data_IF_088268712732
#
_entry.id   IF_088268712732
#
_cell.length_a   1.000
_cell.length_b   1.000
_cell.length_c   1.000
_cell.angle_alpha   90.00
_cell.angle_beta   90.00
_cell.angle_gamma   90.00
#
_symmetry.space_group_name_H-M   'P 1'
#
loop_
_entity.id
_entity.type
_entity.pdbx_description
1 polymer ?
#
# COMPACT_ATOMS: atom_id res chain seq x y z
N UNK A 1 47.18 -36.23 -42.65
CA UNK A 1 45.44 -35.64 -42.48
C UNK A 1 44.93 -35.83 -41.25
N UNK A 2 44.65 -34.48 -40.42
CA UNK A 2 43.82 -34.35 -39.50
C UNK A 2 42.51 -34.16 -39.89
N UNK A 3 41.54 -34.94 -39.20
CA UNK A 3 39.97 -34.77 -39.00
C UNK A 3 39.65 -34.40 -37.78
N UNK A 4 39.57 -32.68 -38.06
CA UNK A 4 38.22 -32.21 -37.23
C UNK A 4 37.19 -32.89 -36.74
N UNK A 5 36.86 -33.24 -35.33
CA UNK A 5 35.89 -33.34 -35.21
C UNK A 5 35.61 -31.97 -34.41
N UNK A 6 34.31 -31.20 -35.00
CA UNK A 6 33.91 -30.22 -34.21
C UNK A 6 32.95 -30.38 -33.02
N UNK A 7 33.36 -29.29 -32.11
CA UNK A 7 32.90 -28.90 -30.87
C UNK A 7 31.24 -28.40 -30.65
N UNK A 8 30.47 -28.75 -30.60
CA UNK A 8 28.63 -28.44 -30.52
C UNK A 8 28.75 -27.86 -28.80
N UNK A 9 28.59 -26.55 -28.99
CA UNK A 9 28.60 -25.94 -27.77
C UNK A 9 27.24 -26.53 -26.81
N UNK A 10 26.83 -27.11 -25.44
CA UNK A 10 25.60 -27.02 -24.86
C UNK A 10 25.13 -26.09 -24.85
N UNK A 11 23.97 -26.35 -25.26
CA UNK A 11 23.25 -25.03 -24.73
C UNK A 11 23.03 -25.20 -23.32
N UNK A 12 22.95 -24.00 -22.88
CA UNK A 12 22.79 -23.88 -21.05
C UNK A 12 21.12 -23.46 -21.21
N UNK A 13 20.28 -24.45 -21.61
CA UNK A 13 18.87 -24.53 -20.82
C UNK A 13 18.08 -24.19 -19.57
N UNK A 14 18.80 -22.27 -19.59
CA UNK A 14 18.32 -21.26 -18.31
C UNK A 14 17.06 -21.06 -18.78
N UNK A 15 16.67 -22.47 -17.84
CA UNK A 15 15.18 -21.93 -17.58
C UNK A 15 14.47 -20.96 -17.20
N UNK A 16 14.60 -20.50 -17.62
CA UNK A 16 13.34 -18.91 -17.67
C UNK A 16 12.33 -19.03 -17.79
N UNK A 17 11.79 -20.10 -16.53
CA UNK A 17 9.94 -20.61 -16.31
C UNK A 17 9.91 -18.77 -15.75
N UNK A 18 8.92 -18.40 -16.21
CA UNK A 18 8.00 -16.66 -15.81
C UNK A 18 7.68 -17.29 -14.67
N UNK A 19 7.88 -17.18 -13.61
CA UNK A 19 6.83 -17.42 -12.33
C UNK A 19 5.62 -16.86 -12.85
N UNK A 20 5.00 -17.17 -12.43
CA UNK A 20 3.51 -17.04 -12.41
C UNK A 20 3.30 -15.41 -11.72
N UNK A 21 3.12 -14.87 -12.61
CA UNK A 21 2.19 -13.55 -12.15
C UNK A 21 0.97 -13.90 -11.31
N UNK A 22 0.97 -13.77 -10.11
CA UNK A 22 -0.05 -14.34 -9.53
C UNK A 22 -1.44 -13.26 -9.87
N UNK A 23 -2.16 -13.76 -10.09
CA UNK A 23 -3.29 -13.10 -10.84
C UNK A 23 -3.77 -12.19 -9.39
N UNK A 24 -3.52 -10.75 -9.48
CA UNK A 24 -3.70 -9.83 -8.19
C UNK A 24 -4.98 -8.98 -8.45
N UNK A 25 -5.83 -9.97 -7.68
CA UNK A 25 -6.87 -10.25 -7.55
C UNK A 25 -7.30 -9.14 -6.52
N UNK A 26 -8.14 -7.79 -6.28
CA UNK A 26 -8.68 -7.18 -5.64
C UNK A 26 -9.57 -7.64 -5.11
N UNK A 27 -10.63 -7.94 -3.79
CA UNK A 27 -11.65 -8.36 -3.68
C UNK A 27 -12.08 -7.12 -2.84
N UNK A 28 -13.64 -6.87 -3.35
CA UNK A 28 -14.74 -5.83 -3.27
C UNK A 28 -14.90 -6.07 -1.70
N UNK A 29 -15.05 -4.82 -0.44
CA UNK A 29 -15.82 -4.74 0.85
C UNK A 29 -17.03 -3.39 0.70
N UNK A 30 -18.22 -4.13 1.67
CA UNK A 30 -19.14 -3.60 1.87
C UNK A 30 -18.46 -2.60 2.51
N UNK A 31 -19.39 -1.52 2.74
CA UNK A 31 -19.31 -0.58 3.92
C UNK A 31 -19.77 -1.03 5.57
N UNK A 32 -20.11 -1.88 5.50
CA UNK A 32 -20.31 -2.95 6.65
C UNK A 32 -19.23 -3.69 6.88
N UNK A 33 -18.36 -3.89 5.89
CA UNK A 33 -16.85 -5.20 6.64
C UNK A 33 -18.05 -6.25 5.46
N UNK A 34 -18.81 -6.18 4.44
CA UNK A 34 -19.04 -7.52 4.04
C UNK A 34 -17.87 -7.90 2.97
N UNK A 35 -17.56 -9.09 2.59
CA UNK A 35 -16.22 -9.44 2.02
C UNK A 35 -15.10 -9.37 2.36
N UNK A 36 -14.50 -8.76 3.33
CA UNK A 36 -13.78 -8.66 4.62
C UNK A 36 -12.49 -10.18 4.48
N UNK A 37 -11.54 -10.70 4.76
CA UNK A 37 -10.72 -11.66 4.93
C UNK A 37 -11.66 -12.47 6.23
N UNK A 38 -11.76 -13.72 6.22
CA UNK A 38 -11.92 -14.44 6.91
C UNK A 38 -11.30 -15.02 8.25
N UNK A 39 -9.83 -14.80 7.90
CA UNK A 39 -8.91 -14.92 9.05
C UNK A 39 -7.88 -14.14 9.31
N UNK A 40 -7.41 -13.33 10.91
CA UNK A 40 -6.80 -12.74 10.69
C UNK A 40 -5.12 -12.51 10.19
N UNK A 41 -4.93 -11.74 9.92
CA UNK A 41 -3.32 -10.99 9.64
C UNK A 41 -3.64 -9.70 8.87
N UNK A 42 -2.16 -9.73 8.02
CA UNK A 42 -1.60 -8.52 7.37
C UNK A 42 -2.67 -8.51 6.26
N UNK A 43 -3.13 -7.66 5.45
CA UNK A 43 -3.64 -7.67 4.29
C UNK A 43 -3.44 -6.24 3.66
N UNK A 44 -3.32 -6.16 2.33
CA UNK A 44 -3.34 -4.79 1.50
C UNK A 44 -4.55 -4.24 1.57
N UNK A 45 -4.93 -3.06 1.51
CA UNK A 45 -6.25 -1.99 1.40
C UNK A 45 -5.87 -1.12 0.67
N UNK A 46 -6.87 -1.41 -0.32
CA UNK A 46 -6.79 -0.15 -1.61
C UNK A 46 -8.32 0.96 -1.53
N UNK A 47 -7.99 1.91 -0.91
CA UNK A 47 -9.43 2.72 -0.12
C UNK A 47 -9.45 4.34 -1.37
N UNK A 48 -10.78 4.51 -1.72
CA UNK A 48 -10.74 6.04 -1.98
C UNK A 48 -10.33 6.99 -0.91
N UNK A 49 -9.46 8.01 -1.39
CA UNK A 49 -8.71 9.03 -0.86
C UNK A 49 -9.94 9.74 -0.01
N UNK A 50 -10.15 10.31 1.50
CA UNK A 50 -11.15 11.38 1.54
C UNK A 50 -11.32 12.69 1.57
N UNK A 51 -9.72 13.12 0.64
CA UNK A 51 -9.59 14.41 -0.10
C UNK A 51 -10.29 14.82 -1.58
N UNK A 52 -10.04 13.46 -2.11
CA UNK A 52 -9.93 13.08 -3.60
C UNK A 52 -10.32 11.92 -3.55
N UNK A 53 -11.53 11.69 -3.79
CA UNK A 53 -12.49 10.47 -3.85
C UNK A 53 -12.09 9.55 -4.93
N UNK A 54 -11.94 10.21 -6.35
CA UNK A 54 -11.68 9.96 -7.70
C UNK A 54 -9.84 8.89 -7.43
N UNK A 55 -9.46 9.04 -6.32
CA UNK A 55 -8.29 8.59 -6.66
C UNK A 55 -7.84 7.83 -5.14
N UNK A 56 -6.97 6.91 -5.33
CA UNK A 56 -7.04 5.52 -4.05
C UNK A 56 -5.68 5.87 -3.47
N UNK A 57 -5.85 5.01 -2.41
CA UNK A 57 -4.34 4.59 -1.86
C UNK A 57 -4.71 3.81 -1.62
N UNK A 58 -3.57 2.66 -2.00
CA UNK A 58 -3.01 1.17 -0.98
C UNK A 58 -2.20 1.08 0.15
N UNK A 59 -2.40 0.31 1.35
CA UNK A 59 -1.32 0.55 2.33
C UNK A 59 -1.95 -0.59 2.99
N UNK A 60 -1.22 -0.96 3.99
CA UNK A 60 -1.37 -2.15 4.82
C UNK A 60 -1.86 -1.80 5.89
N UNK A 61 -2.67 -2.83 6.32
CA UNK A 61 -3.03 -3.00 7.43
C UNK A 61 -3.33 -4.03 8.17
N UNK A 62 -3.22 -4.09 9.78
CA UNK A 62 -3.86 -6.06 10.29
C UNK A 62 -5.45 -5.74 10.63
N UNK A 63 -5.59 -7.05 9.83
CA UNK A 63 -7.09 -7.59 10.70
C UNK A 63 -7.09 -8.50 11.60
N UNK A 64 -7.89 -8.05 12.45
CA UNK A 64 -7.97 -9.14 13.86
C UNK A 64 -9.22 -9.25 14.87
N UNK A 65 -9.09 -10.13 15.40
CA UNK A 65 -10.44 -10.27 16.06
C UNK A 65 -10.43 -9.25 17.07
N UNK A 66 -11.31 -8.69 17.74
CA UNK A 66 -12.12 -7.94 18.60
C UNK A 66 -13.28 -8.26 19.02
N UNK A 67 -13.04 -8.19 20.40
CA UNK A 67 -14.30 -8.77 21.00
C UNK A 67 -15.13 -7.35 21.44
N UNK A 68 -16.54 -7.29 20.62
CA UNK A 68 -17.43 -6.39 21.07
C UNK A 68 -18.39 -7.32 22.10
N UNK A 69 -18.58 -6.63 23.26
CA UNK A 69 -20.15 -7.52 23.90
C UNK A 69 -19.90 -8.87 24.15
N UNK A 70 -20.88 -9.39 23.73
CA UNK A 70 -20.36 -11.10 23.78
C UNK A 70 -20.05 -11.81 22.58
N UNK A 71 -19.61 -10.72 21.12
CA UNK A 71 -19.30 -11.47 19.83
C UNK A 71 -18.14 -11.30 20.05
N UNK A 72 -17.45 -11.67 18.80
CA UNK A 72 -15.77 -11.70 18.30
C UNK A 72 -15.89 -11.36 16.79
N UNK A 73 -15.64 -10.28 16.87
CA UNK A 73 -15.87 -9.94 15.28
C UNK A 73 -14.24 -9.28 14.65
N UNK A 74 -14.48 -9.62 13.46
CA UNK A 74 -12.85 -9.80 12.56
C UNK A 74 -12.93 -8.14 11.97
N UNK A 75 -12.35 -7.31 12.07
CA UNK A 75 -11.98 -5.82 11.94
C UNK A 75 -10.38 -5.47 11.42
N UNK A 76 -10.12 -4.46 10.83
CA UNK A 76 -9.13 -4.21 10.18
C UNK A 76 -8.65 -2.86 11.20
N UNK A 77 -7.53 -2.74 11.58
CA UNK A 77 -7.10 -1.68 12.38
C UNK A 77 -7.41 -0.60 12.19
N UNK A 78 -7.50 0.20 11.00
CA UNK A 78 -7.19 1.30 10.48
C UNK A 78 -8.93 2.29 10.64
N UNK A 79 -10.47 1.16 10.72
CA UNK A 79 -11.52 1.88 10.89
C UNK A 79 -11.74 1.66 12.56
N UNK A 80 -12.91 2.58 13.14
CA UNK A 80 -13.44 2.50 14.09
C UNK A 80 -14.30 3.30 14.35
N UNK A 81 -15.30 3.46 14.30
CA UNK A 81 -16.54 3.96 15.10
C UNK A 81 -17.70 3.13 16.03
N UNK A 82 -17.44 3.67 17.54
CA UNK A 82 -18.46 3.46 18.31
C UNK A 82 -19.84 3.72 18.35
N UNK A 83 -20.61 2.71 18.55
CA UNK A 83 -21.60 2.51 18.98
C UNK A 83 -22.42 1.58 17.76
N UNK A 84 -22.96 0.73 18.85
CA UNK A 84 -23.79 -0.68 18.44
C UNK A 84 -23.37 -1.61 17.20
N UNK A 85 -22.33 -2.38 17.21
CA UNK A 85 -21.70 -3.41 16.34
C UNK A 85 -21.33 -3.08 14.77
N UNK A 86 -21.74 -1.54 14.26
CA UNK A 86 -21.32 -2.07 13.04
C UNK A 86 -19.61 -1.22 12.79
N UNK A 87 -19.03 -1.98 11.89
CA UNK A 87 -17.79 -1.61 11.02
C UNK A 87 -18.03 -0.77 9.92
N UNK A 88 -17.54 0.82 9.84
CA UNK A 88 -17.90 1.65 8.90
C UNK A 88 -16.70 1.59 8.00
N UNK A 89 -16.13 0.76 6.65
CA UNK A 89 -15.68 1.22 5.78
C UNK A 89 -15.68 2.31 4.59
N UNK A 90 -14.91 3.05 4.10
CA UNK A 90 -14.93 4.01 2.72
C UNK A 90 -15.86 2.79 1.66
N UNK A 91 -16.59 3.47 1.21
CA UNK A 91 -17.33 2.92 0.09
C UNK A 91 -16.27 3.03 -0.92
N UNK A 92 -16.10 1.99 -1.90
CA UNK A 92 -14.91 1.45 -2.67
C UNK A 92 -13.91 0.72 -2.34
N UNK A 93 -13.95 0.31 -0.61
CA UNK A 93 -12.79 -0.34 -0.20
C UNK A 93 -12.96 -1.40 -1.21
N UNK A 94 -11.51 -2.10 -1.18
CA UNK A 94 -11.13 -3.11 -1.61
C UNK A 94 -10.00 -4.19 -0.71
N UNK A 95 -9.62 -5.47 -0.98
CA UNK A 95 -8.76 -5.60 -0.03
C UNK A 95 -7.87 -7.05 -1.10
N UNK A 96 -6.48 -7.42 -0.85
CA UNK A 96 -5.77 -8.38 -1.23
C UNK A 96 -5.07 -8.97 -0.16
N UNK A 97 -4.23 -10.53 -0.61
CA UNK A 97 -3.22 -11.28 0.29
C UNK A 97 -2.21 -10.08 0.07
N UNK A 98 -1.38 -10.23 1.01
CA UNK A 98 -0.26 -9.75 0.82
C UNK A 98 0.72 -10.10 0.02
N UNK A 99 1.99 -9.42 -1.35
CA UNK A 99 2.80 -9.61 -1.69
C UNK A 99 4.07 -9.68 -1.06
N UNK A 100 5.03 -10.61 -1.93
CA UNK A 100 6.55 -10.67 -1.58
C UNK A 100 6.81 -9.08 -1.29
N UNK A 101 7.36 -9.44 0.15
CA UNK A 101 8.20 -8.30 0.43
C UNK A 101 7.38 -7.44 1.77
N UNK A 102 5.69 -7.85 1.38
CA UNK A 102 5.23 -7.21 2.74
C UNK A 102 5.78 -7.77 4.46
N UNK A 103 5.63 -7.19 5.29
CA UNK A 103 6.06 -7.39 6.66
C UNK A 103 4.54 -8.66 7.03
N UNK A 104 5.14 -9.41 7.76
CA UNK A 104 4.40 -10.56 8.54
C UNK A 104 3.14 -10.39 9.75
N UNK A 105 3.84 -9.06 10.21
CA UNK A 105 3.41 -8.17 11.24
C UNK A 105 3.10 -6.67 11.21
N UNK A 106 2.12 -5.71 11.76
CA UNK A 106 2.00 -4.89 11.78
C UNK A 106 1.66 -4.46 13.46
N UNK A 107 2.14 -3.60 13.70
CA UNK A 107 1.76 -2.64 14.91
C UNK A 107 0.07 -2.10 14.76
N UNK A 108 -0.67 -2.31 15.89
CA UNK A 108 -2.19 -1.77 15.59
C UNK A 108 -2.20 -0.63 14.89
N UNK A 109 -1.06 0.60 15.25
CA UNK A 109 -1.15 2.12 14.31
C UNK A 109 -0.60 2.19 13.23
N UNK A 110 0.49 0.98 12.52
CA UNK A 110 0.90 1.24 11.43
C UNK A 110 0.17 0.90 9.95
N UNK A 111 0.25 1.56 9.13
CA UNK A 111 -0.16 1.69 8.11
C UNK A 111 0.73 2.05 6.87
N UNK A 112 1.99 1.44 6.85
CA UNK A 112 2.72 1.51 5.34
C UNK A 112 2.23 1.47 4.40
N UNK A 113 2.20 2.85 3.48
CA UNK A 113 1.69 2.92 2.16
C UNK A 113 2.16 2.04 1.40
N UNK A 114 1.40 0.94 0.65
CA UNK A 114 2.48 0.02 -0.38
C UNK A 114 3.22 0.48 -1.31
N UNK A 115 4.46 -0.24 -1.34
CA UNK A 115 5.82 0.55 -2.11
C UNK A 115 5.13 1.07 -3.54
N UNK A 116 4.19 -0.05 -4.48
CA UNK A 116 4.23 -0.02 -5.72
C UNK A 116 3.24 1.05 -5.72
N UNK A 117 2.66 1.75 -4.86
CA UNK A 117 2.35 3.41 -5.05
C UNK A 117 3.52 4.14 -5.40
N UNK A 118 4.94 4.31 -4.99
CA UNK A 118 5.84 4.96 -5.35
C UNK A 118 6.42 4.73 -7.11
N UNK A 119 5.94 3.62 -7.50
CA UNK A 119 6.46 3.36 -9.11
C UNK A 119 6.48 4.31 -10.11
N UNK A 120 7.24 4.47 -10.53
CA UNK A 120 8.11 5.45 -11.97
C UNK A 120 8.02 6.66 -11.05
N UNK A 121 8.60 6.75 -10.21
CA UNK A 121 9.04 7.74 -9.21
C UNK A 121 10.87 7.15 -9.64
N UNK A 122 11.72 8.54 -10.08
CA UNK A 122 13.39 7.90 -9.86
C UNK A 122 14.26 7.73 -9.05
N UNK A 123 14.87 6.85 -8.53
CA UNK A 123 15.59 6.44 -7.64
C UNK A 123 16.33 7.61 -7.02
N UNK A 124 16.47 7.50 -5.62
CA UNK A 124 16.61 8.80 -4.89
C UNK A 124 18.59 9.36 -4.98
N UNK A 125 18.87 10.27 -5.51
CA UNK A 125 20.04 10.92 -5.66
C UNK A 125 21.32 10.72 -4.88
N UNK A 126 20.85 10.48 -3.29
CA UNK A 126 21.50 10.21 -2.35
C UNK A 126 22.10 9.01 -1.98
N UNK A 127 21.18 8.07 -1.58
CA UNK A 127 21.30 6.82 -1.26
C UNK A 127 20.75 5.47 -2.39
N UNK A 128 20.55 5.92 -3.57
CA UNK A 128 19.82 5.35 -4.79
C UNK A 128 18.87 4.18 -4.47
N UNK A 129 18.30 4.52 -3.53
CA UNK A 129 16.73 3.58 -2.95
C UNK A 129 15.61 4.36 -3.46
N UNK A 130 14.67 3.62 -3.88
CA UNK A 130 13.26 3.61 -4.09
C UNK A 130 12.32 4.57 -3.04
N UNK A 131 11.89 5.44 -3.43
CA UNK A 131 11.54 6.57 -2.18
C UNK A 131 10.84 6.03 -1.62
N UNK A 132 9.89 5.77 -0.61
CA UNK A 132 8.37 5.74 -0.26
C UNK A 132 7.94 6.79 -0.11
N UNK A 133 6.68 6.94 -0.22
CA UNK A 133 5.16 7.50 -0.02
C UNK A 133 4.97 7.89 1.42
N UNK A 134 5.00 8.86 1.68
CA UNK A 134 4.80 9.44 3.32
C UNK A 134 3.25 10.53 3.53
N UNK A 135 2.49 10.70 3.99
CA UNK A 135 1.45 11.82 4.40
C UNK A 135 1.22 12.49 5.88
N UNK A 136 0.19 13.53 5.65
CA UNK A 136 -0.33 14.18 6.83
C UNK A 136 -1.53 14.56 6.38
N UNK A 137 -2.15 14.86 7.48
CA UNK A 137 -3.82 15.29 7.50
C UNK A 137 -3.83 16.96 7.95
N UNK A 138 -4.03 17.72 7.31
CA UNK A 138 -4.01 19.11 7.56
C UNK A 138 -5.60 19.41 7.76
N UNK A 139 -6.09 20.05 8.36
CA UNK A 139 -7.55 20.63 8.89
C UNK A 139 -7.82 21.82 7.64
N UNK A 140 -8.36 22.06 6.78
CA UNK A 140 -8.91 23.09 5.96
C UNK A 140 -8.73 24.15 6.44
N UNK A 141 -10.14 23.90 7.63
CA UNK A 141 -10.74 25.75 8.40
C UNK A 141 -9.54 26.17 8.93
N UNK A 142 -9.12 25.73 9.80
CA UNK A 142 -8.02 26.19 10.58
C UNK A 142 -6.53 26.11 10.33
N UNK A 143 -6.36 25.36 9.50
CA UNK A 143 -4.67 25.03 9.00
C UNK A 143 -4.32 23.86 10.26
N UNK A 144 -4.87 23.74 11.11
CA UNK A 144 -4.27 22.78 12.35
C UNK A 144 -3.77 21.58 11.80
N UNK A 145 -2.54 20.80 12.43
CA UNK A 145 -2.10 19.36 11.77
C UNK A 145 -3.19 18.53 12.89
N UNK A 146 -4.04 17.50 11.85
CA UNK A 146 -5.13 16.81 13.00
C UNK A 146 -3.91 15.38 12.51
N UNK A 147 -3.60 14.69 13.47
CA UNK A 147 -3.01 13.58 13.74
C UNK A 147 -3.12 12.50 13.56
N UNK A 148 -3.17 12.11 12.25
CA UNK A 148 -3.98 10.46 12.18
C UNK A 148 -2.96 10.01 10.80
N UNK A 149 -2.60 8.66 11.55
CA UNK A 149 -1.96 7.73 10.74
C UNK A 149 -2.29 7.31 9.70
N UNK A 150 -3.61 7.18 9.54
CA UNK A 150 -4.41 6.58 8.65
C UNK A 150 -3.94 7.08 6.92
N UNK A 151 -3.99 6.16 5.95
CA UNK A 151 -3.23 7.03 4.64
C UNK A 151 -4.04 7.36 3.47
N UNK A 152 -5.66 6.88 3.63
CA UNK A 152 -6.72 7.39 2.45
C UNK A 152 -7.06 8.79 3.78
N UNK A 153 -6.96 8.81 4.76
CA UNK A 153 -7.21 10.24 5.31
C UNK A 153 -6.34 11.56 4.81
N UNK A 154 -5.20 11.48 4.17
CA UNK A 154 -4.56 11.99 4.31
C UNK A 154 -4.70 13.43 2.91
N UNK A 155 -4.62 14.56 3.27
CA UNK A 155 -4.60 15.73 2.30
C UNK A 155 -3.12 15.89 1.83
N UNK A 156 -1.85 15.82 2.03
CA UNK A 156 -0.29 15.97 1.48
C UNK A 156 0.34 14.63 1.65
N UNK A 157 0.97 14.72 0.44
CA UNK A 157 1.97 13.34 0.41
C UNK A 157 3.35 14.33 0.22
N UNK A 158 3.84 13.12 0.33
CA UNK A 158 5.84 13.61 -0.01
C UNK A 158 6.17 12.21 -0.34
N UNK A 159 7.45 12.14 -0.97
CA UNK A 159 8.59 11.15 -0.98
C UNK A 159 9.43 11.27 -0.15
N UNK A 160 9.88 10.13 0.43
CA UNK A 160 10.84 10.03 1.74
C UNK A 160 11.62 8.57 1.34
N UNK A 161 13.22 9.31 0.98
CA UNK A 161 14.14 7.82 0.92
C UNK A 161 15.13 8.10 1.74
N UNK A 162 15.96 9.27 2.56
CA UNK A 162 16.53 9.57 3.74
C UNK A 162 16.38 11.00 4.20
N UNK A 163 17.52 11.18 4.87
CA UNK A 163 17.46 12.31 6.07
C UNK A 163 17.31 13.32 5.01
N UNK A 164 18.02 13.33 4.32
CA UNK A 164 18.19 14.31 3.15
C UNK A 164 17.08 14.87 2.67
N UNK A 165 16.16 14.26 2.30
CA UNK A 165 15.06 15.21 1.49
C UNK A 165 14.39 15.70 2.26
N UNK A 166 14.26 16.84 2.25
CA UNK A 166 12.79 18.15 2.64
C UNK A 166 11.39 17.58 1.94
N UNK A 167 10.65 17.95 3.16
CA UNK A 167 9.24 17.43 3.04
C UNK A 167 8.86 18.38 1.57
N UNK A 168 8.18 18.06 0.79
CA UNK A 168 7.79 18.81 -0.61
C UNK A 168 6.36 18.20 -0.58
N UNK A 169 5.63 18.93 0.11
CA UNK A 169 3.42 18.34 -0.05
C UNK A 169 3.05 18.20 -1.26
N UNK A 170 2.62 17.54 -2.04
CA UNK A 170 1.27 17.36 -2.92
C UNK A 170 0.05 17.08 -2.54
N UNK A 171 -1.03 17.61 -3.43
CA UNK A 171 -2.34 17.16 -2.66
C UNK A 171 -2.74 15.98 -2.73
N UNK A 172 -2.01 15.18 -3.91
CA UNK A 172 -2.16 14.08 -4.04
C UNK A 172 -0.84 12.91 -4.43
N UNK A 173 -1.49 11.72 -4.65
CA UNK A 173 -0.18 10.64 -5.07
C UNK A 173 0.00 11.10 -6.61
N UNK A 174 -0.98 10.78 -7.15
CA UNK A 174 -1.12 11.61 -9.00
C UNK A 174 0.02 12.46 -8.90
N UNK A 175 -0.10 13.56 -8.29
CA UNK A 175 0.30 14.98 -8.35
C UNK A 175 1.74 14.62 -7.93
N UNK A 176 1.81 13.99 -6.88
CA UNK A 176 3.45 13.69 -6.32
C UNK A 176 4.07 13.16 -7.37
N UNK A 177 3.49 12.01 -8.32
CA UNK A 177 4.46 11.14 -9.13
C UNK A 177 4.27 12.56 -10.46
N UNK A 178 3.31 12.45 -10.71
CA UNK A 178 3.69 13.64 -12.00
C UNK A 178 5.01 14.77 -12.26
N UNK A 179 4.60 15.56 -10.71
CA UNK A 179 5.68 16.58 -10.74
C UNK A 179 7.49 15.70 -10.44
N UNK A 180 7.19 14.58 -9.97
CA UNK A 180 8.50 13.94 -10.01
C UNK A 180 8.99 13.44 -11.77
N UNK A 181 7.94 13.00 -12.05
CA UNK A 181 8.30 12.62 -13.88
C UNK A 181 8.80 13.50 -14.51
N UNK A 182 8.76 14.87 -14.53
CA UNK A 182 9.28 16.31 -14.86
C UNK A 182 10.66 16.67 -14.36
N UNK A 183 11.34 16.10 -13.76
CA UNK A 183 12.84 16.22 -13.07
C UNK A 183 13.71 15.52 -13.88
#
# INVERSE_FOLDING_TARGET
MFDSQSFSPMADDANHNPIPTANVCWHPVGTKGEGLPSTPGVYRFRVPMESKPEETVEFLAQLRWRKHGVHHVLMPTFEYVLDDEFITLPEGTHWRHRMPGDPEMLGATQFPIAPEMADGAAACPFCHQHPVIAGEKIKEDDGDRYYTHIPYKFNRFWFTCCEWIGKAPRPSISALKHDWSQR
#
